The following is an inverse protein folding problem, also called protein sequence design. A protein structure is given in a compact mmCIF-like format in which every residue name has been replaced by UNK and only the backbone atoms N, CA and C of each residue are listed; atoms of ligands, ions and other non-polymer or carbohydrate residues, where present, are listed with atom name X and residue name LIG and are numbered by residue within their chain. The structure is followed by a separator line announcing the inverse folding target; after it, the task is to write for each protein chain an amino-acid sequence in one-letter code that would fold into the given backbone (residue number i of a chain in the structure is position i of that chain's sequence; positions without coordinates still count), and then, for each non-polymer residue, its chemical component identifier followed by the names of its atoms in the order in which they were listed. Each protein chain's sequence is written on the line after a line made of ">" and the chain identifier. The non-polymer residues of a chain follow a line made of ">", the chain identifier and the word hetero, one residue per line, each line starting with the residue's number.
data_IF_370470776874
#
_entry.id   IF_370470776874
#
_cell.length_a   1.000
_cell.length_b   1.000
_cell.length_c   1.000
_cell.angle_alpha   90.00
_cell.angle_beta   90.00
_cell.angle_gamma   90.00
#
_symmetry.space_group_name_H-M   'P 1'
#
loop_
_entity.id
_entity.type
_entity.pdbx_description
1 polymer ?
#
# COMPACT_ATOMS: atom_id res chain seq x y z
N UNK A 1 -17.71 -50.67 30.87
CA UNK A 1 -17.21 -50.60 29.40
C UNK A 1 -18.24 -49.20 28.95
N UNK A 2 -17.40 -47.86 28.95
CA UNK A 2 -18.10 -46.98 28.20
C UNK A 2 -16.89 -46.51 27.16
N UNK A 3 -17.20 -46.54 25.64
CA UNK A 3 -16.75 -45.91 24.94
C UNK A 3 -16.83 -44.46 24.61
N UNK A 4 -15.88 -43.87 24.89
CA UNK A 4 -15.78 -42.53 24.39
C UNK A 4 -15.50 -41.92 22.77
N UNK A 5 -16.66 -42.15 22.06
CA UNK A 5 -16.54 -41.33 20.98
C UNK A 5 -16.14 -40.16 20.69
N UNK A 6 -14.79 -40.07 19.79
CA UNK A 6 -13.41 -38.81 19.80
C UNK A 6 -14.56 -38.77 18.35
N UNK A 7 -15.38 -37.54 18.79
CA UNK A 7 -15.61 -36.71 16.92
C UNK A 7 -14.43 -36.29 16.45
N UNK A 8 -14.18 -36.96 15.55
CA UNK A 8 -13.52 -36.16 13.77
C UNK A 8 -14.33 -35.13 14.04
N UNK A 9 -14.04 -33.80 13.78
CA UNK A 9 -14.32 -32.67 13.43
C UNK A 9 -13.84 -32.50 11.87
N UNK A 10 -14.69 -32.57 11.39
CA UNK A 10 -14.78 -32.75 9.91
C UNK A 10 -13.88 -31.32 9.24
N UNK A 11 -12.99 -31.64 8.48
CA UNK A 11 -12.39 -30.62 8.00
C UNK A 11 -13.02 -30.07 6.46
N UNK A 12 -14.00 -28.75 6.65
CA UNK A 12 -14.44 -28.68 5.66
C UNK A 12 -13.30 -27.96 4.25
N UNK A 13 -13.71 -28.57 3.28
CA UNK A 13 -12.72 -28.08 2.11
C UNK A 13 -11.85 -26.77 1.73
N UNK A 14 -11.02 -25.93 2.61
CA UNK A 14 -10.72 -24.62 2.55
C UNK A 14 -11.02 -24.38 1.11
N UNK A 15 -11.01 -22.77 0.72
CA UNK A 15 -11.16 -22.30 -0.62
C UNK A 15 -9.61 -21.89 -0.60
N UNK A 16 -9.67 -22.09 -1.92
CA UNK A 16 -8.59 -22.06 -2.74
C UNK A 16 -7.50 -20.45 -2.66
N UNK A 17 -8.00 -19.67 -1.48
CA UNK A 17 -7.64 -18.10 -1.95
C UNK A 17 -7.02 -17.69 -0.42
N UNK A 18 -6.86 -18.92 0.61
CA UNK A 18 -6.26 -18.11 1.83
C UNK A 18 -5.29 -17.81 2.05
N UNK A 19 -4.38 -16.64 2.73
CA UNK A 19 -3.44 -16.31 2.52
C UNK A 19 -2.90 -16.52 4.27
N UNK A 20 -1.78 -16.84 4.81
CA UNK A 20 -1.03 -15.96 5.84
C UNK A 20 -0.33 -14.68 5.75
N UNK A 21 -1.27 -13.53 6.86
CA UNK A 21 -0.35 -12.23 7.13
C UNK A 21 -0.04 -12.33 8.20
N UNK A 22 1.03 -11.59 8.36
CA UNK A 22 1.75 -11.83 10.08
C UNK A 22 1.91 -10.00 10.65
N UNK A 23 2.24 -10.14 11.56
CA UNK A 23 2.53 -9.07 12.56
C UNK A 23 1.98 -8.31 12.96
N UNK A 24 1.99 -7.57 14.18
CA UNK A 24 0.99 -6.56 14.49
C UNK A 24 0.41 -5.64 13.82
N UNK A 25 1.32 -4.96 12.95
CA UNK A 25 0.57 -4.19 12.12
C UNK A 25 -0.28 -4.16 10.75
N UNK A 26 0.35 -5.22 10.14
CA UNK A 26 -0.66 -5.80 8.91
C UNK A 26 -1.86 -6.27 9.22
N UNK A 27 -1.92 -7.15 10.28
CA UNK A 27 -3.05 -8.07 10.91
C UNK A 27 -3.71 -7.03 11.03
N UNK A 28 -3.05 -6.02 12.05
CA UNK A 28 -4.21 -5.00 12.74
C UNK A 28 -4.83 -3.91 11.53
N UNK A 29 -4.26 -3.52 10.54
CA UNK A 29 -4.82 -2.77 9.53
C UNK A 29 -5.97 -3.40 8.78
N UNK A 30 -5.88 -5.10 8.56
CA UNK A 30 -6.43 -5.63 8.02
C UNK A 30 -8.24 -6.00 8.94
N UNK A 31 -8.12 -5.85 9.94
CA UNK A 31 -8.58 -6.19 11.27
C UNK A 31 -9.81 -4.76 11.33
N UNK A 32 -9.08 -3.76 10.94
CA UNK A 32 -9.38 -2.52 11.26
C UNK A 32 -10.49 -1.90 9.76
N UNK A 33 -9.66 -2.67 8.93
CA UNK A 33 -10.51 -2.13 7.07
C UNK A 33 -11.12 -3.33 6.12
N UNK A 34 -11.18 -4.59 6.87
CA UNK A 34 -12.26 -5.81 6.37
C UNK A 34 -11.81 -7.21 7.49
N UNK A 35 -12.37 -6.81 8.19
CA UNK A 35 -12.76 -7.74 9.47
C UNK A 35 -13.47 -9.07 8.84
N UNK A 36 -14.04 -8.85 7.81
CA UNK A 36 -15.13 -9.86 7.58
C UNK A 36 -13.95 -11.20 6.92
N UNK A 37 -12.84 -10.55 6.50
CA UNK A 37 -11.79 -11.58 5.96
C UNK A 37 -10.76 -11.80 6.63
N UNK A 38 -10.58 -11.90 7.90
CA UNK A 38 -10.36 -12.22 8.47
C UNK A 38 -10.77 -13.57 9.15
N UNK A 39 -10.43 -14.98 8.82
CA UNK A 39 -11.26 -16.06 9.45
C UNK A 39 -10.64 -16.87 10.98
N UNK A 40 -9.14 -16.33 11.55
CA UNK A 40 -8.98 -16.22 12.78
C UNK A 40 -7.42 -15.89 13.03
N UNK A 41 -6.86 -16.01 13.67
CA UNK A 41 -5.83 -15.16 14.39
C UNK A 41 -5.15 -15.46 15.49
N UNK A 42 -3.84 -16.29 15.03
CA UNK A 42 -2.73 -17.02 15.70
C UNK A 42 -2.06 -15.98 16.92
N UNK A 43 -1.93 -16.26 17.97
CA UNK A 43 -0.91 -15.55 18.54
C UNK A 43 -0.01 -15.93 19.72
N UNK A 44 0.93 -15.44 20.17
CA UNK A 44 1.56 -16.02 20.99
C UNK A 44 1.21 -15.96 21.93
N UNK A 45 1.09 -16.96 23.22
CA UNK A 45 0.72 -16.87 24.77
C UNK A 45 2.03 -16.53 25.55
N UNK A 46 3.27 -16.92 25.37
CA UNK A 46 3.89 -16.51 26.06
C UNK A 46 4.58 -15.01 25.93
N UNK A 47 3.63 -14.57 25.03
CA UNK A 47 3.88 -12.59 24.85
C UNK A 47 2.56 -11.87 25.17
N UNK A 48 3.38 -11.59 27.00
CA UNK A 48 1.90 -10.77 27.44
C UNK A 48 1.95 -9.82 27.84
N UNK A 49 2.75 -8.77 26.76
CA UNK A 49 2.92 -7.15 26.94
C UNK A 49 1.75 -6.81 26.92
N UNK A 50 1.55 -5.47 26.94
CA UNK A 50 0.39 -4.32 26.79
C UNK A 50 -0.08 -4.39 25.56
N UNK A 51 1.20 -4.24 24.47
CA UNK A 51 0.34 -4.39 23.13
C UNK A 51 -0.15 -5.69 22.54
N UNK A 52 0.66 -7.12 22.91
CA UNK A 52 -0.28 -8.12 22.90
C UNK A 52 -1.84 -8.25 23.24
N UNK A 53 -2.17 -7.51 24.39
CA UNK A 53 -3.24 -7.91 25.28
C UNK A 53 -4.51 -6.56 24.47
N UNK A 54 -4.18 -5.30 24.02
CA UNK A 54 -4.75 -3.81 23.21
C UNK A 54 -5.09 -5.12 21.99
N UNK A 55 -3.86 -5.36 21.56
CA UNK A 55 -4.45 -6.13 20.08
C UNK A 55 -5.28 -7.14 20.35
N UNK A 56 -5.33 -8.30 21.33
CA UNK A 56 -6.26 -9.30 21.13
C UNK A 56 -7.60 -8.80 22.01
N UNK A 57 -7.60 -7.92 22.34
CA UNK A 57 -8.83 -7.43 22.63
C UNK A 57 -9.48 -6.80 21.64
N UNK A 58 -8.87 -6.12 20.69
CA UNK A 58 -9.31 -5.41 19.51
C UNK A 58 -9.91 -6.30 18.70
N UNK A 59 -9.24 -7.50 17.89
CA UNK A 59 -9.59 -8.80 17.56
C UNK A 59 -10.64 -9.43 17.98
N UNK A 60 -11.13 -9.49 19.10
CA UNK A 60 -12.23 -9.88 20.26
C UNK A 60 -13.35 -9.07 19.88
N UNK A 61 -12.93 -7.70 20.02
CA UNK A 61 -14.31 -7.07 19.72
C UNK A 61 -14.50 -6.62 18.22
N UNK A 62 -14.08 -7.40 17.42
CA UNK A 62 -14.36 -7.24 15.42
C UNK A 62 -14.56 -8.73 16.03
N UNK A 63 -15.29 -9.46 16.43
CA UNK A 63 -15.84 -10.73 16.18
C UNK A 63 -14.69 -11.86 16.10
N UNK A 64 -13.34 -11.84 16.13
CA UNK A 64 -12.59 -12.86 14.56
C UNK A 64 -12.23 -13.84 16.16
N UNK A 65 -12.31 -14.75 15.76
CA UNK A 65 -11.69 -15.92 16.29
C UNK A 65 -10.14 -15.89 16.80
N UNK A 66 -9.75 -16.09 17.63
CA UNK A 66 -8.30 -16.21 18.48
C UNK A 66 -7.80 -17.29 18.88
N UNK A 67 -7.21 -18.41 18.50
CA UNK A 67 -6.10 -19.43 18.47
C UNK A 67 -5.18 -19.13 19.17
N UNK A 68 -4.85 -19.66 20.32
CA UNK A 68 -3.26 -19.68 21.00
C UNK A 68 -2.06 -20.05 20.00
N UNK A 69 -1.34 -20.06 20.61
CA UNK A 69 0.17 -20.64 19.39
C UNK A 69 1.40 -20.07 20.18
N UNK A 70 2.60 -21.12 19.79
CA UNK A 70 3.63 -20.65 20.33
C UNK A 70 4.49 -20.45 19.00
N UNK A 71 5.31 -19.10 19.59
CA UNK A 71 6.24 -18.86 18.15
C UNK A 71 7.08 -19.48 17.32
N UNK A 72 7.19 -20.79 17.53
CA UNK A 72 7.74 -21.89 16.43
C UNK A 72 6.50 -22.23 15.25
N UNK A 73 5.25 -22.50 15.81
CA UNK A 73 4.24 -22.73 15.09
C UNK A 73 4.01 -21.47 14.11
N UNK A 74 3.81 -20.27 14.70
CA UNK A 74 4.04 -19.21 14.15
C UNK A 74 5.07 -19.16 13.28
N UNK A 75 6.04 -18.99 13.28
CA UNK A 75 7.26 -19.07 12.51
C UNK A 75 7.04 -20.22 11.47
N UNK A 76 6.63 -21.20 11.17
CA UNK A 76 6.53 -22.35 10.75
C UNK A 76 5.27 -21.73 9.49
N UNK A 77 4.24 -21.28 10.10
CA UNK A 77 2.93 -20.30 9.22
C UNK A 77 3.18 -19.76 8.32
N UNK A 78 4.11 -18.23 9.24
CA UNK A 78 4.38 -17.46 7.43
C UNK A 78 5.76 -17.72 7.32
N UNK A 79 6.70 -18.60 7.35
CA UNK A 79 8.00 -18.60 6.74
C UNK A 79 8.97 -18.09 7.49
N UNK A 80 8.74 -17.19 8.78
CA UNK A 80 9.39 -15.65 9.17
C UNK A 80 9.32 -15.64 10.15
N UNK A 81 10.62 -15.34 10.72
CA UNK A 81 10.59 -15.14 12.62
C UNK A 81 10.58 -13.96 12.45
N UNK A 82 9.81 -12.51 11.53
CA UNK A 82 9.34 -11.52 11.49
C UNK A 82 7.88 -11.61 12.33
N UNK A 83 7.22 -12.48 12.53
CA UNK A 83 5.95 -12.50 13.01
C UNK A 83 4.99 -11.83 13.77
N UNK A 84 6.51 -10.87 14.99
CA UNK A 84 5.97 -10.45 15.98
C UNK A 84 5.20 -10.49 16.97
N UNK A 85 4.89 -12.15 17.26
CA UNK A 85 4.13 -13.43 17.79
C UNK A 85 2.26 -13.13 17.60
N UNK A 86 2.42 -12.67 16.14
CA UNK A 86 0.88 -12.63 15.54
C UNK A 86 0.76 -13.54 14.10
N UNK A 87 0.00 -13.99 13.49
CA UNK A 87 -0.07 -14.43 12.16
C UNK A 87 -1.70 -14.82 12.43
N UNK A 88 -2.32 -14.22 10.99
CA UNK A 88 -3.69 -14.08 11.10
C UNK A 88 -3.50 -15.13 9.41
N UNK A 89 -4.66 -16.05 9.81
CA UNK A 89 -5.39 -16.09 8.04
C UNK A 89 -6.35 -15.79 7.66
N UNK A 90 -6.44 -14.87 6.26
CA UNK A 90 -7.24 -14.11 6.00
C UNK A 90 -7.30 -14.38 4.27
N UNK A 91 -8.47 -14.34 3.83
CA UNK A 91 -9.11 -14.11 2.72
C UNK A 91 -7.69 -13.01 2.05
N UNK A 92 -7.65 -14.10 0.78
CA UNK A 92 -7.55 -12.89 0.13
C UNK A 92 -8.41 -11.88 -0.54
N UNK A 93 -8.36 -10.32 0.03
CA UNK A 93 -9.11 -9.42 -0.59
C UNK A 93 -9.42 -9.79 -2.09
N UNK A 94 -10.24 -9.28 -2.91
CA UNK A 94 -10.39 -8.98 -4.44
C UNK A 94 -10.09 -7.98 -4.48
N UNK A 95 -8.52 -7.96 -4.89
CA UNK A 95 -7.48 -6.61 -5.15
C UNK A 95 -8.17 -6.87 -6.50
N UNK A 96 -8.46 -5.49 -6.79
CA UNK A 96 -7.73 -4.74 -8.10
C UNK A 96 -6.94 -5.21 -8.69
N UNK A 97 -7.63 -5.95 -9.99
CA UNK A 97 -6.62 -7.14 -10.45
C UNK A 97 -5.51 -6.28 -11.72
N UNK A 98 -6.30 -5.08 -12.14
CA UNK A 98 -5.56 -4.03 -12.74
C UNK A 98 -5.73 -2.20 -13.05
N UNK A 99 -5.05 -2.28 -13.44
CA UNK A 99 -4.67 -0.43 -13.02
C UNK A 99 -6.23 0.05 -14.20
N UNK A 100 -6.71 -0.49 -14.91
CA UNK A 100 -7.64 -0.47 -15.66
C UNK A 100 -8.85 -0.05 -15.18
N UNK A 101 -9.44 -1.64 -14.39
CA UNK A 101 -10.66 -1.98 -13.30
C UNK A 101 -10.23 -0.75 -11.66
N UNK A 102 -9.13 -0.50 -11.72
CA UNK A 102 -9.24 0.73 -10.89
C UNK A 102 -9.40 2.08 -11.23
N UNK A 103 -9.08 2.25 -12.14
CA UNK A 103 -9.62 3.77 -12.98
C UNK A 103 -10.78 4.02 -13.46
N UNK A 104 -11.59 2.65 -13.66
CA UNK A 104 -13.11 2.25 -13.87
C UNK A 104 -13.69 2.58 -12.97
N UNK A 105 -13.69 1.64 -11.72
CA UNK A 105 -13.66 1.51 -10.45
C UNK A 105 -13.77 3.20 -9.83
N UNK A 106 -12.98 3.87 -9.95
CA UNK A 106 -12.77 4.99 -9.33
C UNK A 106 -13.62 6.61 -10.19
N UNK A 107 -14.23 6.29 -11.87
CA UNK A 107 -14.55 6.75 -12.44
C UNK A 107 -16.57 6.38 -11.82
N UNK A 108 -16.34 5.04 -11.60
CA UNK A 108 -18.01 4.87 -11.52
C UNK A 108 -18.19 5.35 -10.02
N UNK A 109 -17.18 5.92 -9.01
CA UNK A 109 -17.65 5.61 -7.89
C UNK A 109 -17.98 7.14 -7.65
N UNK A 110 -18.09 8.05 -8.63
CA UNK A 110 -18.54 9.22 -8.31
C UNK A 110 -19.35 10.01 -7.26
N UNK A 111 -20.26 8.77 -6.83
CA UNK A 111 -21.36 8.40 -5.48
C UNK A 111 -20.70 7.69 -4.69
N UNK A 112 -20.36 6.32 -4.83
CA UNK A 112 -20.30 6.02 -3.72
C UNK A 112 -19.27 4.43 -3.67
N UNK A 113 -17.91 4.73 -2.94
CA UNK A 113 -17.30 4.09 -2.38
C UNK A 113 -16.55 3.74 -1.03
N UNK A 114 -17.06 3.38 -0.07
CA UNK A 114 -16.76 3.54 1.45
C UNK A 114 -15.69 3.47 1.95
N UNK A 115 -14.31 3.50 1.73
CA UNK A 115 -13.14 4.04 2.30
C UNK A 115 -12.60 5.01 1.50
N UNK A 116 -12.67 6.45 2.35
CA UNK A 116 -12.10 7.82 2.33
C UNK A 116 -13.33 8.51 1.07
N UNK A 117 -14.54 8.16 1.40
CA UNK A 117 -15.58 9.23 0.76
C UNK A 117 -15.61 10.54 0.35
N UNK A 118 -14.03 11.28 0.57
CA UNK A 118 -13.44 12.87 0.67
C UNK A 118 -12.74 13.51 -0.29
N UNK A 119 -12.55 12.54 -1.08
CA UNK A 119 -11.62 12.46 -2.35
C UNK A 119 -12.19 11.87 -3.90
N UNK A 120 -13.18 12.88 -4.11
CA UNK A 120 -13.56 12.28 -5.18
C UNK A 120 -12.57 12.36 -6.82
N UNK A 121 -11.29 12.91 -6.35
CA UNK A 121 -10.20 13.05 -7.68
C UNK A 121 -9.35 11.58 -7.82
N UNK A 122 -8.42 11.00 -8.27
CA UNK A 122 -8.26 10.26 -8.66
C UNK A 122 -6.49 11.21 -7.90
N UNK A 123 -5.91 9.89 -7.05
CA UNK A 123 -4.17 10.23 -6.84
C UNK A 123 -3.61 9.32 -6.65
N UNK A 124 -2.65 8.81 -7.91
CA UNK A 124 -2.01 8.23 -7.64
C UNK A 124 -0.17 8.26 -8.00
N UNK A 125 0.78 7.96 -6.96
CA UNK A 125 2.15 7.89 -7.07
C UNK A 125 2.29 6.84 -8.31
N UNK A 126 3.45 7.24 -9.17
CA UNK A 126 3.91 6.92 -10.44
C UNK A 126 5.41 6.68 -9.99
N UNK A 127 6.44 5.74 -9.99
CA UNK A 127 7.72 5.47 -9.39
C UNK A 127 8.38 4.97 -10.89
N UNK A 128 9.45 5.81 -10.78
CA UNK A 128 10.06 5.60 -12.55
C UNK A 128 11.90 5.10 -11.86
N UNK A 129 11.90 3.68 -11.98
CA UNK A 129 12.93 3.30 -11.71
C UNK A 129 13.68 3.39 -10.18
N UNK A 130 12.33 2.82 -9.41
CA UNK A 130 12.32 2.77 -7.70
C UNK A 130 13.03 1.64 -7.61
N UNK A 131 14.64 1.01 -7.59
CA UNK A 131 15.02 -0.12 -7.17
C UNK A 131 15.06 -0.56 -5.96
N UNK A 132 15.52 0.30 -5.00
CA UNK A 132 15.30 -0.39 -3.66
C UNK A 132 14.30 -0.57 -2.55
N UNK A 133 14.56 -1.90 -2.29
CA UNK A 133 12.84 -2.51 -1.56
C UNK A 133 12.74 -1.43 -0.26
N UNK A 134 13.34 -1.01 0.56
CA UNK A 134 13.42 -0.32 1.46
C UNK A 134 12.71 1.31 0.88
N UNK A 135 13.05 1.63 -0.18
CA UNK A 135 12.04 2.95 -0.62
C UNK A 135 10.89 3.02 -1.10
N UNK A 136 10.97 1.76 -2.13
CA UNK A 136 9.50 1.14 -2.35
C UNK A 136 8.39 1.03 -1.33
N UNK A 137 8.85 0.18 0.27
CA UNK A 137 7.99 -0.15 0.93
C UNK A 137 8.07 1.23 1.67
N UNK A 138 8.89 2.07 1.76
CA UNK A 138 8.34 3.66 2.61
C UNK A 138 7.12 4.47 1.67
N UNK A 139 7.55 4.36 0.30
CA UNK A 139 6.68 4.82 -0.80
C UNK A 139 5.42 4.27 -0.50
N UNK A 140 4.99 2.88 -0.72
CA UNK A 140 3.77 2.43 -0.47
C UNK A 140 3.17 2.80 0.70
N UNK A 141 3.96 3.14 2.21
CA UNK A 141 3.76 3.45 3.58
C UNK A 141 3.04 4.86 3.36
N UNK A 142 3.63 5.94 2.82
CA UNK A 142 3.34 7.12 2.41
C UNK A 142 2.42 7.40 1.54
N UNK A 143 2.12 6.86 0.64
CA UNK A 143 0.84 6.73 -0.27
C UNK A 143 -0.70 6.41 0.25
N UNK A 144 -0.42 5.20 1.19
CA UNK A 144 -1.54 4.89 1.77
C UNK A 144 -1.99 5.81 2.81
N UNK A 145 -0.94 6.06 3.24
CA UNK A 145 -1.08 7.36 4.60
C UNK A 145 -1.92 8.55 4.10
N UNK A 146 -1.52 8.88 2.83
CA UNK A 146 -2.06 10.24 2.10
C UNK A 146 -3.63 10.19 1.57
N UNK A 147 -3.58 8.52 1.69
CA UNK A 147 -4.96 8.20 0.46
C UNK A 147 -4.77 8.29 -0.90
N UNK A 148 -3.37 7.96 -1.20
CA UNK A 148 -3.56 7.39 -2.48
C UNK A 148 -4.07 6.25 -2.71
N UNK A 149 -4.96 6.48 -4.06
CA UNK A 149 -5.47 5.12 -4.87
C UNK A 149 -4.59 4.13 -5.23
N UNK A 150 -3.43 4.24 -5.87
CA UNK A 150 -2.54 3.42 -6.17
C UNK A 150 -1.24 3.75 -6.46
N UNK A 151 -0.19 2.87 -6.21
CA UNK A 151 1.04 2.70 -6.24
C UNK A 151 1.78 2.07 -7.63
N UNK A 152 2.00 2.76 -9.26
CA UNK A 152 2.63 2.21 -10.42
C UNK A 152 3.89 2.27 -10.70
N UNK A 153 4.62 1.51 -11.31
CA UNK A 153 5.62 1.13 -11.52
C UNK A 153 5.54 0.75 -12.74
N UNK A 154 7.15 0.39 -13.72
CA UNK A 154 7.49 0.06 -14.71
C UNK A 154 7.76 -1.57 -13.97
N UNK A 155 7.33 -2.61 -14.81
CA UNK A 155 8.33 -3.94 -14.33
C UNK A 155 9.46 -4.08 -14.47
N UNK A 156 10.51 -3.11 -15.57
CA UNK A 156 11.58 -3.20 -15.39
C UNK A 156 12.22 -1.64 -14.46
N UNK A 157 13.25 -2.54 -14.10
CA UNK A 157 13.85 -1.53 -13.28
C UNK A 157 13.41 -0.69 -12.18
N UNK A 158 12.43 -1.62 -11.57
CA UNK A 158 11.78 -1.51 -10.49
C UNK A 158 11.70 -2.38 -9.07
N UNK A 159 11.62 -2.20 -7.89
CA UNK A 159 11.75 -2.98 -6.86
C UNK A 159 10.02 -3.82 -7.04
N UNK A 160 9.99 -5.01 -6.60
CA UNK A 160 8.87 -5.95 -6.84
C UNK A 160 8.70 -5.90 -5.01
N UNK A 161 7.39 -6.62 -5.03
CA UNK A 161 6.86 -6.79 -3.86
C UNK A 161 7.49 -7.87 -2.72
N UNK A 162 8.18 -7.70 -1.97
CA UNK A 162 8.72 -8.76 -1.18
C UNK A 162 8.78 -9.25 0.25
N UNK A 163 9.41 -9.68 0.96
CA UNK A 163 8.93 -9.72 2.48
C UNK A 163 9.69 -8.10 3.14
N UNK A 164 10.93 -7.71 2.20
CA UNK A 164 11.21 -6.27 2.74
C UNK A 164 10.45 -5.44 2.53
N UNK A 165 9.98 -5.05 1.47
CA UNK A 165 8.93 -4.10 0.93
C UNK A 165 7.85 -4.15 1.84
N UNK A 166 7.08 -5.20 2.78
CA UNK A 166 5.76 -5.97 3.58
C UNK A 166 6.02 -5.35 4.57
N UNK A 167 7.46 -5.57 5.14
CA UNK A 167 8.05 -5.31 6.59
C UNK A 167 8.33 -3.75 6.97
N UNK A 168 8.56 -2.85 5.73
CA UNK A 168 9.37 -1.83 5.59
C UNK A 168 7.59 -0.53 5.63
N UNK A 169 6.83 -1.48 4.26
CA UNK A 169 5.53 -0.93 4.08
C UNK A 169 4.50 -0.38 5.50
N UNK A 170 4.62 -1.67 6.33
CA UNK A 170 4.05 -1.68 7.95
C UNK A 170 2.71 -1.96 7.73
N UNK A 171 1.97 -2.71 6.55
CA UNK A 171 0.46 -3.32 6.50
C UNK A 171 0.00 -2.28 4.81
N UNK A 172 0.61 -1.78 4.26
CA UNK A 172 0.63 -0.38 3.26
C UNK A 172 0.59 -1.53 1.87
N UNK A 173 1.46 -2.81 2.66
CA UNK A 173 1.67 -3.63 0.86
C UNK A 173 0.26 -4.49 1.28
N UNK A 174 -0.79 -4.46 1.77
CA UNK A 174 -1.56 -4.88 1.60
C UNK A 174 -2.78 -4.40 1.20
N UNK A 175 -2.72 -3.41 1.36
CA UNK A 175 -4.07 -2.25 1.41
C UNK A 175 -3.78 -1.32 0.00
N UNK A 176 -2.41 -0.68 0.02
CA UNK A 176 -2.26 -0.47 -0.97
C UNK A 176 -1.97 -1.00 -2.80
N UNK A 177 -2.93 -1.07 -3.68
CA UNK A 177 -2.51 -1.28 -5.13
C UNK A 177 -1.20 -0.92 -5.73
N UNK A 178 -0.58 -1.75 -5.70
CA UNK A 178 0.95 -1.53 -6.74
C UNK A 178 0.71 -2.30 -8.46
N UNK A 179 0.97 -1.52 -9.18
CA UNK A 179 0.83 -2.27 -10.67
C UNK A 179 1.88 -2.04 -11.27
N UNK A 180 2.72 -2.93 -12.03
CA UNK A 180 3.83 -2.66 -12.43
C UNK A 180 3.38 -3.52 -14.21
N UNK A 181 3.72 -2.20 -14.58
CA UNK A 181 3.61 -2.06 -16.10
C UNK A 181 4.59 -1.89 -17.43
N UNK A 182 4.05 -2.54 -18.10
CA UNK A 182 5.33 -2.91 -19.36
C UNK A 182 5.90 -1.60 -19.77
N UNK A 183 5.39 -0.83 -19.85
CA UNK A 183 5.50 0.61 -21.06
C UNK A 183 4.60 1.85 -19.79
N UNK A 184 5.59 2.40 -18.93
CA UNK A 184 5.20 3.66 -17.91
C UNK A 184 4.76 5.06 -18.84
N UNK A 185 5.61 5.38 -19.90
CA UNK A 185 5.15 6.55 -20.79
C UNK A 185 3.88 6.09 -21.62
N UNK A 186 3.59 4.72 -22.01
CA UNK A 186 2.34 4.32 -22.28
C UNK A 186 0.98 4.74 -21.36
N UNK A 187 1.66 4.11 -20.09
CA UNK A 187 0.87 3.92 -18.81
C UNK A 187 0.04 5.11 -18.77
N UNK A 188 1.11 6.35 -18.65
CA UNK A 188 0.86 8.22 -18.65
C UNK A 188 0.25 9.07 -19.55
N UNK A 189 0.50 7.74 -20.62
CA UNK A 189 -0.50 8.34 -22.12
C UNK A 189 -2.07 8.06 -21.65
N UNK A 190 -2.28 6.86 -21.20
CA UNK A 190 -3.53 6.18 -21.07
C UNK A 190 -4.28 7.08 -19.79
N UNK A 191 -3.53 7.47 -18.89
CA UNK A 191 -3.73 8.43 -17.50
C UNK A 191 -4.37 9.96 -18.12
N UNK A 192 -3.40 10.18 -18.99
CA UNK A 192 -3.79 11.75 -19.71
C UNK A 192 -5.17 11.60 -20.74
N UNK A 193 -5.15 10.64 -21.33
CA UNK A 193 -6.79 10.42 -21.71
C UNK A 193 -7.79 10.33 -21.36
N UNK A 194 -7.32 9.73 -19.78
CA UNK A 194 -8.89 9.71 -18.96
C UNK A 194 -8.94 10.88 -18.03
N UNK A 195 -8.38 12.09 -18.16
CA UNK A 195 -8.04 13.97 -17.56
C UNK A 195 -7.69 13.38 -16.43
N UNK A 196 -6.48 12.59 -16.54
CA UNK A 196 -5.64 12.52 -14.61
C UNK A 196 -3.95 13.20 -15.35
N UNK A 197 -4.24 14.16 -14.50
CA UNK A 197 -2.66 15.00 -14.86
C UNK A 197 -1.80 14.49 -13.80
N UNK A 198 -0.37 14.10 -14.87
CA UNK A 198 0.73 13.47 -14.82
C UNK A 198 1.88 14.80 -14.80
N UNK A 199 2.37 14.73 -13.38
CA UNK A 199 2.84 16.06 -12.80
C UNK A 199 4.29 15.36 -12.30
N UNK A 200 5.48 15.72 -13.15
CA UNK A 200 6.87 14.81 -12.94
C UNK A 200 7.96 15.45 -11.71
N UNK A 201 8.32 14.90 -11.19
CA UNK A 201 9.54 15.89 -10.32
C UNK A 201 10.69 16.11 -10.84
N UNK A 202 11.29 17.44 -11.00
CA UNK A 202 12.65 17.69 -11.60
C UNK A 202 13.14 18.58 -10.85
N UNK A 203 14.11 18.57 -10.54
CA UNK A 203 15.16 19.87 -9.69
C UNK A 203 15.30 20.87 -11.00
N UNK A 204 15.59 21.06 -11.61
CA UNK A 204 15.13 21.82 -12.97
C UNK A 204 14.01 22.63 -13.47
N UNK A 205 12.93 22.31 -12.94
CA UNK A 205 11.51 22.33 -13.32
C UNK A 205 11.54 24.67 -12.33
N UNK A 206 10.66 25.04 -13.84
CA UNK A 206 10.77 26.44 -13.08
C UNK A 206 9.55 26.53 -11.88
N UNK A 207 8.62 25.61 -11.41
CA UNK A 207 7.44 25.72 -10.29
C UNK A 207 8.14 24.60 -9.51
N UNK A 208 7.28 25.37 -8.00
CA UNK A 208 7.61 24.17 -7.05
C UNK A 208 6.19 23.50 -7.25
N UNK A 209 6.24 22.32 -6.15
CA UNK A 209 4.99 21.69 -5.74
C UNK A 209 3.86 22.43 -5.25
N UNK A 210 4.53 23.19 -4.80
CA UNK A 210 3.61 24.15 -3.73
C UNK A 210 2.60 25.49 -4.59
N UNK A 211 2.81 25.88 -6.06
CA UNK A 211 2.58 26.75 -7.09
C UNK A 211 1.89 26.10 -8.00
N UNK A 212 1.53 24.57 -7.90
CA UNK A 212 0.84 24.03 -9.00
C UNK A 212 -0.44 23.54 -7.93
N UNK A 213 -1.66 23.52 -9.11
CA UNK A 213 -2.98 22.83 -7.98
C UNK A 213 -3.20 20.97 -8.12
N UNK A 214 -3.36 20.70 -7.01
CA UNK A 214 -3.05 19.51 -6.59
C UNK A 214 -4.68 18.73 -6.44
N UNK A 215 -5.48 20.14 -6.41
CA UNK A 215 -7.19 19.21 -6.17
C UNK A 215 -7.45 18.53 -7.16
N UNK A 216 -7.25 18.77 -8.64
CA UNK A 216 -7.85 17.31 -9.36
C UNK A 216 -7.02 16.05 -9.27
N UNK A 217 -7.97 15.29 -10.38
CA UNK A 217 -7.68 13.87 -10.89
C UNK A 217 -5.87 14.22 -11.28
N UNK A 218 -5.06 13.52 -10.12
CA UNK A 218 -3.55 14.01 -10.97
C UNK A 218 -2.62 12.21 -10.52
N UNK A 219 -1.84 12.19 -10.97
CA UNK A 219 -0.61 11.20 -11.08
C UNK A 219 0.57 11.88 -10.66
N UNK A 220 1.31 11.84 -9.71
CA UNK A 220 2.58 12.58 -9.00
C UNK A 220 3.62 11.34 -9.53
N UNK A 221 4.80 12.03 -10.27
CA UNK A 221 5.72 11.09 -11.05
C UNK A 221 6.74 11.19 -10.73
N UNK A 222 7.69 10.18 -9.95
CA UNK A 222 9.22 10.87 -9.01
C UNK A 222 10.00 9.64 -9.76
N UNK A 223 11.41 10.32 -9.84
CA UNK A 223 12.17 9.64 -10.54
C UNK A 223 13.25 8.62 -9.40
N UNK A 224 14.34 7.67 -9.73
CA UNK A 224 15.09 7.59 -8.93
C UNK A 224 15.77 8.64 -8.72
N UNK A 225 16.57 7.73 -7.45
CA UNK A 225 17.53 8.88 -6.65
C UNK A 225 18.96 8.85 -7.99
N UNK A 226 19.53 10.14 -7.83
CA UNK A 226 20.16 10.36 -8.71
C UNK A 226 20.12 10.77 -10.09
N UNK A 227 19.57 9.37 -10.64
CA UNK A 227 19.08 9.47 -12.12
C UNK A 227 18.02 10.35 -12.51
N UNK A 228 17.03 10.51 -11.52
CA UNK A 228 15.50 11.48 -11.90
C UNK A 228 14.78 10.56 -12.54
N UNK A 229 13.43 10.88 -13.48
CA UNK A 229 12.96 10.31 -14.10
C UNK A 229 13.61 9.83 -15.53
N UNK A 230 13.72 9.17 -16.26
CA UNK A 230 13.91 8.49 -17.92
C UNK A 230 12.99 9.62 -18.63
N UNK A 231 14.13 10.14 -19.47
CA UNK A 231 13.44 10.88 -20.44
C UNK A 231 12.46 11.08 -21.09
N UNK A 232 11.67 9.59 -21.19
CA UNK A 232 11.00 9.57 -21.96
C UNK A 232 9.72 10.06 -20.99
N UNK A 233 9.38 8.95 -19.67
CA UNK A 233 8.78 9.70 -19.04
C UNK A 233 8.84 11.44 -18.27
N UNK A 234 9.62 11.87 -18.31
CA UNK A 234 9.45 13.25 -17.94
C UNK A 234 8.82 13.92 -19.24
N UNK A 235 9.44 13.15 -20.82
CA UNK A 235 8.62 13.98 -21.68
C UNK A 235 6.87 14.16 -22.31
N UNK A 236 6.65 12.67 -20.98
CA UNK A 236 5.23 12.54 -21.09
C UNK A 236 4.58 13.11 -20.04
N UNK A 237 5.15 13.78 -19.16
CA UNK A 237 4.94 14.57 -18.16
C UNK A 237 3.60 15.52 -18.27
N UNK A 238 2.42 16.58 -17.79
CA UNK A 238 2.29 17.42 -18.27
C UNK A 238 2.48 18.55 -17.76
N UNK A 239 3.24 18.60 -16.72
CA UNK A 239 4.16 19.50 -15.91
C UNK A 239 5.06 18.79 -14.97
N UNK A 240 6.00 19.73 -15.13
CA UNK A 240 7.21 19.48 -13.95
C UNK A 240 7.25 20.53 -13.01
N UNK A 241 7.71 20.07 -11.78
CA UNK A 241 7.40 20.90 -10.25
C UNK A 241 8.84 20.12 -9.84
N UNK A 242 9.25 21.17 -8.72
CA UNK A 242 10.82 21.18 -8.12
C UNK A 242 9.98 21.17 -6.44
N UNK A 243 10.67 20.39 -5.33
CA UNK A 243 10.75 20.64 -4.49
C UNK A 243 11.66 21.56 -3.78
N UNK A 244 11.22 22.76 -3.46
CA UNK A 244 12.59 23.63 -3.11
C UNK A 244 13.73 23.25 -1.96
N UNK A 245 14.81 23.03 -2.77
CA UNK A 245 16.06 22.78 -1.55
C UNK A 245 16.97 23.79 -1.05
N UNK A 246 17.23 23.88 -0.07
CA UNK A 246 17.63 25.39 0.95
C UNK A 246 19.37 25.30 1.36
N UNK A 247 19.36 24.11 1.44
CA UNK A 247 21.10 23.13 2.15
C UNK A 247 22.12 22.81 0.93
N UNK A 248 22.84 22.50 1.30
CA UNK A 248 23.73 21.87 0.37
C UNK A 248 23.80 20.66 -0.55
N UNK A 249 22.81 19.58 -0.26
CA UNK A 249 22.18 18.37 -0.49
C UNK A 249 21.08 19.29 -1.98
N UNK A 250 21.20 18.16 -3.44
CA UNK A 250 20.70 18.65 -4.10
C UNK A 250 18.96 18.23 -4.59
N UNK A 251 19.22 16.98 -3.84
CA UNK A 251 17.88 16.39 -3.60
C UNK A 251 17.24 15.44 -2.33
N UNK A 252 16.39 14.71 -2.51
CA UNK A 252 15.43 14.06 -1.43
C UNK A 252 15.78 12.64 -1.31
N UNK A 253 16.01 11.72 -0.65
CA UNK A 253 15.57 10.53 -0.51
C UNK A 253 14.24 10.23 -1.34
N UNK A 254 13.74 9.10 -2.51
CA UNK A 254 12.35 9.21 -3.00
C UNK A 254 11.15 9.44 -2.60
N UNK A 255 11.39 8.18 -1.28
CA UNK A 255 10.34 8.02 -0.48
C UNK A 255 9.80 9.22 0.40
N UNK A 256 11.31 10.25 0.58
CA UNK A 256 10.91 11.54 1.68
C UNK A 256 9.96 12.56 0.53
N UNK A 257 10.58 12.45 -0.75
CA UNK A 257 9.57 13.21 -1.90
C UNK A 257 8.12 13.00 -2.41
N UNK A 258 8.50 11.65 -2.02
CA UNK A 258 6.88 11.12 -1.96
C UNK A 258 6.04 11.89 -0.79
N UNK A 259 6.80 11.19 -0.16
CA UNK A 259 5.71 12.22 1.07
C UNK A 259 5.53 13.79 1.17
N UNK A 260 6.49 14.44 0.84
CA UNK A 260 6.00 15.89 0.08
C UNK A 260 5.14 16.36 -0.65
N UNK A 261 5.22 15.51 -1.52
CA UNK A 261 4.56 15.67 -3.22
C UNK A 261 2.69 15.37 -3.00
N UNK A 262 2.88 14.50 -1.81
CA UNK A 262 1.79 13.40 -1.60
C UNK A 262 1.02 14.26 -0.44
N UNK A 263 1.74 14.78 0.46
CA UNK A 263 0.88 15.47 1.52
C UNK A 263 0.35 16.79 1.45
N UNK A 264 1.21 17.29 0.11
CA UNK A 264 0.58 18.59 -0.32
C UNK A 264 -0.33 18.72 -1.51
N UNK A 265 -0.46 17.21 -1.61
CA UNK A 265 -1.86 17.17 -2.51
C UNK A 265 -3.38 17.09 -1.61
N UNK A 266 -2.95 15.83 -0.45
CA UNK A 266 -3.74 16.10 0.54
C UNK A 266 -3.97 17.46 1.30
N UNK A 267 -2.70 18.00 1.36
CA UNK A 267 -3.30 19.73 2.49
C UNK A 267 -4.38 20.58 1.77
N UNK A 268 -4.03 20.19 0.02
CA UNK A 268 -5.05 20.79 -0.91
C UNK A 268 -6.33 20.57 -0.97
N UNK A 269 -6.50 19.66 -1.10
CA UNK A 269 -7.51 18.76 -0.76
C UNK A 269 -8.71 19.04 0.19
N UNK A 270 -8.08 18.99 1.69
CA UNK A 270 -8.73 19.27 2.42
C UNK A 270 -8.97 20.87 3.05
N UNK A 271 -8.69 21.53 2.03
CA UNK A 271 -9.04 22.60 2.12
C UNK A 271 -9.76 23.21 0.80
N UNK A 272 -10.32 22.57 0.61
CA UNK A 272 -11.54 22.35 -0.17
C UNK A 272 -12.74 21.32 0.05
#
# INVERSE_FOLDING_TARGET
>A
MIEGSVRYIDNEPMSSSSKNLFGFHAVGVRIKTAPKSVFEVFYDVQRRDARMRAFTDRARDSGIKLVESDGLRLAKMCGSHGHQGVVARVDALAQVTSLDELLENLEASGENLGVNASVKNPLLLVLDGVTDPHNLGACLRVADGAGAHAVIAPKDHAAGISAIVSKVASGAAETMPYFMVTNLARTLGELKERNIWCIGTSDDAEKTIYDVDLTGPIALVLGAEGEGMRQLTRKTCDQLVSIPMHGAVESLNVSVASGVCLYEALRQRRAV
#
